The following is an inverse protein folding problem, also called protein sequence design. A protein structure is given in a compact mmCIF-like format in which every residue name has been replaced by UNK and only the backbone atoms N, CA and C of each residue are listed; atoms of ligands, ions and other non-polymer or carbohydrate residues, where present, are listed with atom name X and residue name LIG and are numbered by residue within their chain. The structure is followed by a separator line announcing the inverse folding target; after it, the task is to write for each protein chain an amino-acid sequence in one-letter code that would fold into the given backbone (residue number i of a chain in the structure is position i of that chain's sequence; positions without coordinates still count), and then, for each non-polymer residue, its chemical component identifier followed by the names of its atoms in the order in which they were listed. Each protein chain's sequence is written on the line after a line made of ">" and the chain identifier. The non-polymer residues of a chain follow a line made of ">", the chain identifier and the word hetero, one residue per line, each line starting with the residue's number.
data_IF_118092088356
#
_entry.id   IF_118092088356
#
_cell.length_a   1.000
_cell.length_b   1.000
_cell.length_c   1.000
_cell.angle_alpha   90.00
_cell.angle_beta   90.00
_cell.angle_gamma   90.00
#
_symmetry.space_group_name_H-M   'P 1'
#
loop_
_entity.id
_entity.type
_entity.pdbx_description
1 polymer ?
#
# COMPACT_ATOMS: atom_id res chain seq x y z
N UNK A 1 -4.84 -26.52 -4.95
CA UNK A 1 -6.52 -26.96 -5.49
C UNK A 1 -6.27 -27.37 -6.33
N UNK A 2 -7.77 -28.47 -6.08
CA UNK A 2 -8.56 -29.28 -7.44
C UNK A 2 -10.04 -29.30 -7.04
N UNK A 3 -10.64 -28.32 -7.41
CA UNK A 3 -12.27 -28.79 -7.68
C UNK A 3 -12.60 -28.37 -5.92
N UNK A 4 -12.34 -27.48 -5.62
CA UNK A 4 -12.55 -27.00 -4.13
C UNK A 4 -11.53 -27.77 -3.08
N UNK A 5 -11.27 -28.78 -3.32
CA UNK A 5 -10.36 -29.43 -2.13
C UNK A 5 -8.57 -29.23 -2.13
N UNK A 6 -8.46 -29.13 -0.77
CA UNK A 6 -6.89 -29.33 -0.77
C UNK A 6 -6.30 -30.85 -1.09
N UNK A 7 -5.84 -30.97 -2.00
CA UNK A 7 -5.44 -32.20 -2.69
C UNK A 7 -3.27 -32.36 -2.48
N UNK A 8 -2.87 -31.69 -1.94
CA UNK A 8 -1.69 -31.14 -1.94
C UNK A 8 -1.17 -30.34 -0.39
N UNK A 9 -0.37 -30.46 0.22
CA UNK A 9 -0.35 -29.16 1.16
C UNK A 9 1.44 -29.71 1.75
N UNK A 10 2.42 -29.07 1.65
CA UNK A 10 3.83 -29.19 2.62
C UNK A 10 4.30 -27.71 3.16
N UNK A 11 5.12 -28.17 3.82
CA UNK A 11 5.82 -26.99 4.87
C UNK A 11 7.03 -27.30 4.95
N UNK A 12 8.12 -26.26 4.86
CA UNK A 12 9.66 -26.39 4.87
C UNK A 12 10.35 -25.40 5.74
N UNK A 13 11.48 -25.65 6.01
CA UNK A 13 12.78 -24.74 6.83
C UNK A 13 12.03 -24.37 8.29
N UNK A 14 10.83 -25.72 8.98
CA UNK A 14 10.57 -25.86 10.16
C UNK A 14 9.84 -25.04 10.33
N UNK A 15 8.49 -24.74 9.18
CA UNK A 15 7.30 -24.14 9.25
C UNK A 15 5.88 -25.12 9.44
N UNK A 16 5.17 -24.91 10.06
CA UNK A 16 3.83 -25.62 10.13
C UNK A 16 2.53 -25.40 9.58
N UNK A 17 1.63 -25.98 9.76
CA UNK A 17 0.45 -25.38 9.03
C UNK A 17 -0.04 -23.85 10.04
N UNK A 18 0.41 -23.70 11.66
CA UNK A 18 -0.09 -22.27 12.03
C UNK A 18 1.33 -21.14 12.07
N UNK A 19 2.16 -21.86 11.22
CA UNK A 19 3.35 -20.83 11.27
C UNK A 19 2.95 -19.81 10.39
N UNK A 20 2.99 -18.56 11.26
CA UNK A 20 2.60 -17.26 10.34
C UNK A 20 3.90 -16.54 8.99
N UNK A 21 3.51 -16.32 8.22
CA UNK A 21 4.66 -16.16 7.36
C UNK A 21 4.67 -13.88 6.95
N UNK A 22 5.66 -13.88 6.40
CA UNK A 22 5.47 -12.26 5.76
C UNK A 22 5.24 -12.57 5.09
N UNK A 23 3.71 -11.83 4.64
CA UNK A 23 3.32 -11.45 3.31
C UNK A 23 3.75 -10.57 2.22
N UNK A 24 4.84 -9.35 3.00
CA UNK A 24 5.58 -8.33 2.15
C UNK A 24 4.34 -7.64 1.15
N UNK A 25 5.24 -7.53 -0.43
CA UNK A 25 4.31 -7.36 -1.73
C UNK A 25 2.69 -7.96 -1.76
N UNK A 26 2.75 -9.16 -1.21
CA UNK A 26 1.30 -9.59 -1.39
C UNK A 26 0.12 -8.94 -0.62
N UNK A 27 0.82 -8.64 0.33
CA UNK A 27 0.17 -7.49 1.09
C UNK A 27 -0.97 -6.12 -0.27
N UNK A 28 0.24 -6.09 -1.05
CA UNK A 28 -0.56 -4.93 -2.15
C UNK A 28 -1.37 -5.72 -2.94
N UNK A 29 -1.74 -7.08 -3.39
CA UNK A 29 -2.83 -7.31 -3.66
C UNK A 29 -4.54 -8.07 -2.89
N UNK A 30 -3.87 -7.86 -1.54
CA UNK A 30 -5.04 -7.89 -0.78
C UNK A 30 -5.31 -7.33 -0.18
N UNK A 31 -4.69 -5.30 -0.40
CA UNK A 31 -5.49 -4.11 -0.34
C UNK A 31 -6.16 -3.73 -1.39
N UNK A 32 -5.55 -4.01 -2.59
CA UNK A 32 -5.78 -3.91 -3.90
C UNK A 32 -7.57 -4.23 -4.18
N UNK A 33 -7.37 -5.59 -3.47
CA UNK A 33 -8.50 -6.71 -4.06
C UNK A 33 -9.76 -5.97 -3.23
N UNK A 34 -9.38 -5.41 -1.57
CA UNK A 34 -10.70 -4.98 -0.97
C UNK A 34 -11.09 -3.04 -1.32
N UNK A 35 -9.93 -2.75 -2.37
CA UNK A 35 -10.57 -1.43 -2.52
C UNK A 35 -11.01 -1.78 -4.16
N UNK A 36 -11.06 -2.80 -4.54
CA UNK A 36 -11.95 -3.37 -5.57
C UNK A 36 -13.43 -3.42 -5.28
N UNK A 37 -13.50 -3.89 -4.28
CA UNK A 37 -14.77 -3.99 -3.67
C UNK A 37 -15.67 -2.72 -3.09
N UNK A 38 -14.67 -1.44 -2.87
CA UNK A 38 -15.55 -0.06 -2.73
C UNK A 38 -15.58 0.69 -4.01
N UNK A 39 -14.75 0.01 -4.98
CA UNK A 39 -14.89 0.37 -6.42
C UNK A 39 -16.36 0.10 -7.09
N UNK A 40 -16.69 -1.83 -7.03
CA UNK A 40 -17.89 -2.31 -7.18
C UNK A 40 -18.92 -1.73 -6.78
N UNK A 41 -18.78 -0.89 -5.05
CA UNK A 41 -19.93 -0.46 -4.34
C UNK A 41 -20.33 1.26 -4.79
N UNK A 42 -19.31 1.66 -5.53
CA UNK A 42 -19.50 2.84 -5.85
C UNK A 42 -18.72 4.11 -5.48
N UNK A 43 -17.88 3.76 -3.96
CA UNK A 43 -17.64 4.35 -3.15
C UNK A 43 -16.04 5.21 -3.20
N UNK A 44 -15.75 4.38 -4.46
CA UNK A 44 -14.26 4.73 -4.83
C UNK A 44 -14.56 4.68 -6.40
N UNK A 45 -14.36 5.72 -7.50
CA UNK A 45 -14.32 6.07 -8.65
C UNK A 45 -12.40 5.94 -9.00
N UNK A 46 -12.14 4.68 -9.97
CA UNK A 46 -10.85 4.96 -11.02
C UNK A 46 -10.50 5.55 -11.79
N UNK A 47 -11.24 6.35 -12.16
CA UNK A 47 -11.34 7.09 -13.40
C UNK A 47 -11.67 8.83 -12.80
N UNK A 48 -11.90 9.01 -11.04
CA UNK A 48 -11.45 10.31 -10.81
C UNK A 48 -9.99 10.65 -10.17
N UNK A 49 -9.67 11.75 -10.68
CA UNK A 49 -8.41 11.88 -9.81
C UNK A 49 -8.34 11.69 -8.36
N UNK A 50 -7.34 11.01 -7.79
CA UNK A 50 -7.06 10.78 -6.31
C UNK A 50 -6.84 11.72 -5.34
N UNK A 51 -6.41 13.38 -5.52
CA UNK A 51 -7.02 14.14 -5.29
C UNK A 51 -8.62 14.62 -4.81
N UNK A 52 -8.98 13.99 -5.47
CA UNK A 52 -11.36 14.09 -4.64
C UNK A 52 -11.30 13.29 -3.48
N UNK A 53 -10.54 12.02 -3.37
CA UNK A 53 -10.77 11.32 -2.04
C UNK A 53 -9.90 12.10 -1.10
N UNK A 54 -8.55 12.58 -1.50
CA UNK A 54 -7.10 12.93 -0.79
C UNK A 54 -7.15 14.13 -1.34
N UNK A 55 -7.75 15.54 -1.05
CA UNK A 55 -7.85 16.76 -1.49
C UNK A 55 -6.12 17.43 -0.94
N UNK A 56 -5.70 16.90 0.05
CA UNK A 56 -4.04 17.00 0.30
C UNK A 56 -3.35 17.40 -0.29
N UNK A 57 -3.42 16.01 -1.96
CA UNK A 57 -2.37 15.70 -2.67
C UNK A 57 -2.31 16.89 -3.69
N UNK A 58 -3.32 17.64 -3.97
CA UNK A 58 -3.74 18.47 -4.65
C UNK A 58 -2.32 19.38 -4.90
N UNK A 59 -1.80 19.11 -3.91
CA UNK A 59 -0.14 20.29 -3.83
C UNK A 59 0.82 19.85 -3.69
N UNK A 60 0.79 18.41 -4.33
CA UNK A 60 1.94 17.01 -4.51
C UNK A 60 2.06 16.74 -5.53
N UNK A 61 3.03 15.70 -5.98
CA UNK A 61 3.66 14.99 -7.73
C UNK A 61 1.97 14.42 -7.73
N UNK A 62 1.37 14.12 -7.04
CA UNK A 62 0.04 13.24 -7.39
C UNK A 62 -0.77 14.17 -8.05
N UNK A 63 -1.35 15.59 -7.89
CA UNK A 63 -2.13 16.19 -8.89
C UNK A 63 -2.22 15.79 -9.89
N UNK A 64 -3.47 15.29 -10.48
CA UNK A 64 -3.84 15.01 -11.78
C UNK A 64 -4.09 13.67 -11.64
N UNK A 65 -3.19 12.60 -11.30
CA UNK A 65 -3.28 11.08 -10.99
C UNK A 65 -4.78 10.72 -10.71
N UNK A 66 -5.19 9.63 -11.21
CA UNK A 66 -6.10 9.43 -11.33
C UNK A 66 -6.23 7.83 -10.26
N UNK A 67 -7.39 7.20 -9.53
CA UNK A 67 -6.84 5.99 -8.56
C UNK A 67 -6.45 5.01 -9.75
N UNK A 68 -6.82 4.86 -10.98
CA UNK A 68 -6.45 4.33 -11.67
C UNK A 68 -4.54 3.81 -11.78
N UNK A 69 -4.39 5.33 -11.81
CA UNK A 69 -2.85 5.25 -12.53
C UNK A 69 -2.02 4.56 -11.00
N UNK A 70 -2.74 5.19 -9.72
CA UNK A 70 -2.25 4.54 -8.11
C UNK A 70 -2.50 3.15 -8.62
N UNK A 71 -3.32 2.52 -8.78
CA UNK A 71 -3.51 0.41 -8.94
C UNK A 71 -2.79 -0.02 -9.95
N UNK A 72 -2.74 1.30 -11.55
CA UNK A 72 -1.63 0.36 -11.46
C UNK A 72 0.16 0.28 -11.83
N UNK A 73 0.45 1.18 -11.12
CA UNK A 73 1.47 1.99 -10.35
C UNK A 73 1.96 2.63 -11.93
N UNK A 74 1.10 3.04 -12.05
CA UNK A 74 1.67 3.93 -13.49
C UNK A 74 1.39 5.49 -13.26
N UNK A 75 1.57 6.23 -12.11
CA UNK A 75 1.31 7.57 -11.94
C UNK A 75 2.73 7.79 -12.16
N UNK A 76 3.30 9.85 -12.16
CA UNK A 76 4.42 9.67 -12.81
C UNK A 76 4.96 10.40 -11.61
N UNK A 77 4.95 10.10 -10.40
CA UNK A 77 5.72 10.67 -9.21
C UNK A 77 6.60 9.90 -8.57
N UNK A 78 8.04 11.04 -8.70
CA UNK A 78 9.16 10.23 -8.62
C UNK A 78 9.58 9.76 -7.13
N UNK A 79 9.56 8.22 -7.13
CA UNK A 79 9.83 7.49 -5.80
C UNK A 79 10.86 6.71 -5.96
N UNK A 80 11.95 6.73 -5.46
CA UNK A 80 12.99 6.00 -5.38
C UNK A 80 12.78 4.80 -4.68
N UNK A 81 12.70 3.32 -5.49
CA UNK A 81 12.37 2.29 -4.45
C UNK A 81 14.01 1.11 -4.83
N UNK A 82 15.21 2.04 -4.34
CA UNK A 82 16.22 1.73 -4.04
C UNK A 82 16.10 0.73 -2.20
N UNK A 83 16.22 -0.71 -2.21
CA UNK A 83 16.04 -1.05 -1.18
C UNK A 83 17.16 -1.59 -0.40
N UNK A 84 18.60 -1.46 -0.76
CA UNK A 84 19.85 -1.24 -0.27
C UNK A 84 20.61 0.08 -0.15
N UNK A 85 19.83 1.18 -0.25
CA UNK A 85 20.10 2.53 0.34
C UNK A 85 18.89 2.97 1.19
N UNK A 86 19.19 3.33 2.30
CA UNK A 86 19.20 3.65 3.84
C UNK A 86 18.03 5.04 3.68
N UNK A 87 18.76 5.71 2.39
CA UNK A 87 18.41 7.46 2.59
C UNK A 87 16.86 7.68 1.21
N UNK A 88 16.96 6.33 0.33
CA UNK A 88 16.25 6.37 -0.66
C UNK A 88 15.16 6.67 0.16
N UNK A 89 13.94 6.64 -0.97
CA UNK A 89 12.21 7.35 -0.60
C UNK A 89 11.79 5.68 0.01
N UNK A 90 12.25 4.65 -0.43
CA UNK A 90 11.25 3.44 0.22
C UNK A 90 12.43 3.41 1.88
N UNK A 91 13.31 3.78 1.72
CA UNK A 91 13.96 3.41 3.08
C UNK A 91 13.66 4.51 4.32
N UNK A 92 13.37 5.90 3.50
CA UNK A 92 12.87 6.39 4.80
C UNK A 92 11.13 6.38 4.71
N UNK A 93 10.25 5.21 3.69
CA UNK A 93 8.75 5.11 3.90
C UNK A 93 9.27 3.72 5.05
N UNK A 94 9.82 3.24 5.03
CA UNK A 94 10.57 2.05 5.91
C UNK A 94 10.94 2.28 7.80
N UNK A 95 11.69 3.34 7.68
CA UNK A 95 11.43 4.11 8.71
C UNK A 95 10.58 4.97 9.04
N UNK A 96 9.37 5.97 8.88
CA UNK A 96 8.25 6.27 8.74
C UNK A 96 7.06 5.25 9.90
N UNK A 97 7.40 4.47 9.24
CA UNK A 97 6.24 2.83 9.44
C UNK A 97 6.81 2.03 10.63
N UNK A 98 8.31 2.56 10.84
CA UNK A 98 8.97 1.41 12.25
C UNK A 98 9.44 0.28 12.03
N UNK A 99 9.47 0.03 10.61
CA UNK A 99 9.85 -1.40 10.16
C UNK A 99 11.08 -1.58 10.10
N UNK A 100 12.05 -0.14 10.16
CA UNK A 100 14.02 0.21 10.17
C UNK A 100 13.95 1.05 11.03
N UNK A 101 14.96 1.18 11.90
CA UNK A 101 15.25 1.96 12.65
C UNK A 101 15.97 2.95 11.90
N UNK A 102 15.97 4.33 12.23
CA UNK A 102 17.20 5.32 12.09
C UNK A 102 18.64 4.79 11.45
N UNK A 103 19.09 4.92 10.27
CA UNK A 103 20.80 4.64 9.96
C UNK A 103 21.63 5.42 11.28
N UNK A 104 22.34 4.40 11.86
CA UNK A 104 23.04 4.71 12.81
C UNK A 104 24.18 5.90 12.75
N UNK A 105 24.14 7.13 13.23
CA UNK A 105 24.96 8.18 13.05
C UNK A 105 24.26 9.07 12.19
N UNK A 106 23.19 8.68 11.69
CA UNK A 106 22.58 9.62 10.81
C UNK A 106 21.95 10.97 10.89
N UNK A 107 21.89 12.38 11.08
CA UNK A 107 20.76 13.04 11.22
C UNK A 107 19.45 12.75 10.47
N UNK A 108 18.41 12.53 11.10
CA UNK A 108 16.61 11.63 10.42
C UNK A 108 16.27 12.97 10.95
N UNK A 109 16.21 13.86 11.12
CA UNK A 109 15.53 15.27 11.81
C UNK A 109 14.23 16.08 10.45
N UNK A 110 14.70 15.36 9.61
CA UNK A 110 14.21 15.93 8.15
C UNK A 110 12.91 14.41 7.22
N UNK A 111 13.20 13.60 7.72
CA UNK A 111 12.54 12.23 7.73
C UNK A 111 10.85 12.29 7.74
N UNK A 112 10.27 11.91 7.12
CA UNK A 112 8.93 11.54 7.39
C UNK A 112 8.67 10.77 8.79
N UNK A 113 7.80 11.38 9.38
CA UNK A 113 7.11 10.60 10.51
C UNK A 113 6.52 10.12 10.72
N UNK A 114 5.54 9.49 9.56
CA UNK A 114 4.69 8.74 9.26
C UNK A 114 4.79 8.67 7.43
N UNK A 115 3.65 7.67 7.51
CA UNK A 115 3.82 6.99 5.80
C UNK A 115 3.14 8.42 5.34
N UNK A 116 2.02 9.07 5.78
CA UNK A 116 1.32 9.92 5.11
C UNK A 116 2.21 11.28 4.86
N UNK A 117 3.26 11.28 6.14
CA UNK A 117 4.27 12.85 5.68
C UNK A 117 5.07 12.25 4.58
N UNK A 118 5.24 11.20 4.41
CA UNK A 118 6.10 10.66 3.02
C UNK A 118 5.09 10.91 1.74
N UNK A 119 3.97 10.92 1.80
CA UNK A 119 3.31 11.06 0.60
C UNK A 119 3.38 12.25 0.07
N UNK A 120 2.84 13.14 1.37
CA UNK A 120 2.69 14.51 1.32
C UNK A 120 3.81 15.40 0.65
N UNK A 121 5.11 14.66 1.18
CA UNK A 121 6.55 15.14 0.95
C UNK A 121 6.38 15.24 -0.53
N UNK A 122 6.35 14.10 -1.54
CA UNK A 122 6.47 13.85 -2.74
C UNK A 122 6.16 14.48 -4.12
N UNK A 123 6.82 15.90 -4.06
CA UNK A 123 6.74 16.90 -5.25
C UNK A 123 7.02 16.89 -6.35
N UNK A 124 8.03 16.31 -6.49
CA UNK A 124 8.29 16.00 -7.82
C UNK A 124 7.69 14.64 -8.91
N UNK A 125 6.83 15.69 -10.11
CA UNK A 125 6.43 14.36 -10.98
C UNK A 125 7.88 14.70 -11.51
N UNK A 126 7.96 12.86 -12.03
CA UNK A 126 9.05 12.91 -13.31
C UNK A 126 8.58 12.45 -14.67
N UNK A 127 7.25 11.89 -15.04
CA UNK A 127 6.32 11.48 -15.91
C UNK A 127 5.48 11.94 -15.97
N UNK A 128 4.66 11.58 -17.04
CA UNK A 128 3.28 11.93 -16.80
C UNK A 128 2.19 10.60 -16.47
N UNK A 129 1.25 10.98 -15.79
CA UNK A 129 0.54 9.83 -14.94
C UNK A 129 -0.44 8.99 -16.27
N UNK A 130 -0.06 8.15 -15.88
CA UNK A 130 -0.35 6.70 -16.63
C UNK A 130 0.09 6.22 -18.15
N UNK A 131 1.58 6.92 -17.98
CA UNK A 131 2.36 7.18 -19.20
C UNK A 131 3.53 5.85 -18.96
N UNK A 132 3.42 5.02 -18.04
CA UNK A 132 4.60 4.18 -17.52
C UNK A 132 4.12 3.14 -16.20
N UNK A 133 4.28 2.01 -16.29
CA UNK A 133 3.99 1.34 -15.38
C UNK A 133 6.00 1.26 -14.51
N UNK A 134 5.79 1.69 -13.29
CA UNK A 134 7.16 1.85 -12.57
C UNK A 134 6.86 1.23 -11.39
N UNK A 135 7.26 0.41 -10.76
CA UNK A 135 6.80 -0.53 -9.18
C UNK A 135 7.33 1.22 -8.39
N UNK A 136 5.90 1.65 -7.67
CA UNK A 136 6.48 2.06 -6.32
C UNK A 136 5.31 1.30 -4.89
N UNK A 137 6.29 1.25 -3.98
CA UNK A 137 5.49 0.80 -2.50
C UNK A 137 4.20 1.47 -2.27
N UNK A 138 4.79 3.15 -2.21
CA UNK A 138 4.03 3.91 -1.69
C UNK A 138 2.32 4.08 -2.50
N UNK A 139 2.34 3.64 -3.77
CA UNK A 139 0.87 3.91 -4.51
C UNK A 139 -0.14 3.18 -3.87
N UNK A 140 0.57 1.95 -3.12
CA UNK A 140 -0.80 0.66 -2.29
C UNK A 140 -0.99 1.93 -1.04
N UNK A 141 0.23 2.74 -0.39
CA UNK A 141 -0.37 3.08 0.49
C UNK A 141 -1.75 4.45 0.65
N UNK A 142 -1.26 4.95 -0.77
CA UNK A 142 -2.00 6.40 -1.63
C UNK A 142 -3.07 5.53 -1.60
N UNK A 143 -3.35 4.54 -1.80
CA UNK A 143 -4.90 3.82 -2.14
C UNK A 143 -5.34 3.25 -0.86
N UNK A 144 -4.65 2.98 0.31
CA UNK A 144 -5.50 2.69 1.62
C UNK A 144 -5.56 3.83 2.58
N UNK A 145 -4.47 5.00 2.15
CA UNK A 145 -5.45 6.09 2.70
C UNK A 145 -7.12 6.77 1.73
N UNK A 146 -6.95 6.73 0.78
CA UNK A 146 -8.18 6.80 -0.46
C UNK A 146 -9.50 6.09 0.56
N UNK A 147 -8.97 4.63 0.67
CA UNK A 147 -10.21 3.46 0.96
C UNK A 147 -10.42 4.14 2.76
N UNK A 148 -9.84 4.38 3.29
CA UNK A 148 -9.75 4.71 4.72
C UNK A 148 -10.42 6.46 4.76
N UNK A 149 -10.30 7.25 3.76
CA UNK A 149 -11.33 8.24 3.69
C UNK A 149 -12.44 8.35 3.30
N UNK A 150 -12.66 7.57 2.46
CA UNK A 150 -14.77 7.72 1.84
C UNK A 150 -15.29 6.40 2.93
N UNK A 151 -14.82 5.12 3.86
CA UNK A 151 -15.14 4.88 4.29
C UNK A 151 -15.45 5.23 5.73
N UNK A 152 -14.99 5.96 6.48
CA UNK A 152 -14.06 5.94 7.69
C UNK A 152 -13.51 4.78 8.49
N UNK A 153 -13.14 4.16 7.85
CA UNK A 153 -12.85 3.05 8.38
C UNK A 153 -11.36 2.52 8.55
N UNK A 154 -10.69 2.05 9.40
CA UNK A 154 -9.18 1.99 9.19
C UNK A 154 -9.10 0.92 8.20
N UNK A 155 -7.45 0.72 7.73
CA UNK A 155 -7.26 -0.19 6.53
C UNK A 155 -7.55 -1.83 7.03
N UNK A 156 -7.40 -2.17 8.15
CA UNK A 156 -7.51 -3.47 9.02
C UNK A 156 -8.53 -3.88 8.74
N UNK A 157 -9.96 -2.97 9.67
CA UNK A 157 -11.09 -3.23 8.82
C UNK A 157 -11.92 -3.45 8.06
N UNK A 158 -11.39 -2.02 6.71
CA UNK A 158 -12.02 -2.92 5.83
C UNK A 158 -11.41 -3.83 5.05
N UNK A 159 -10.11 -4.16 5.05
CA UNK A 159 -9.70 -5.73 4.80
C UNK A 159 -10.64 -7.11 5.28
N UNK A 160 -10.96 -6.63 6.83
CA UNK A 160 -11.02 -8.10 7.79
C UNK A 160 -13.16 -7.90 6.71
N UNK A 161 -13.62 -7.19 6.54
CA UNK A 161 -14.96 -6.82 6.56
C UNK A 161 -15.29 -7.27 5.01
N UNK A 162 -14.34 -6.72 4.39
CA UNK A 162 -14.67 -6.85 2.40
C UNK A 162 -13.94 -8.01 1.93
N UNK A 163 -12.80 -8.50 2.70
CA UNK A 163 -12.22 -9.81 2.28
C UNK A 163 -11.42 -10.43 3.29
N UNK A 164 -11.31 -10.44 4.14
CA UNK A 164 -10.60 -11.74 5.33
C UNK A 164 -11.68 -12.53 5.84
N UNK A 165 -13.09 -11.88 6.01
CA UNK A 165 -14.11 -12.55 7.02
C UNK A 165 -14.90 -13.24 5.71
N UNK A 166 -15.64 -12.68 4.45
CA UNK A 166 -16.03 -12.99 3.50
C UNK A 166 -15.18 -13.99 2.58
N UNK A 167 -14.17 -14.07 2.80
CA UNK A 167 -13.24 -15.60 1.62
C UNK A 167 -13.23 -16.30 3.08
N UNK A 168 -13.60 -16.67 4.57
CA UNK A 168 -13.39 -17.75 5.54
C UNK A 168 -12.37 -18.41 5.85
N UNK A 169 -11.35 -16.68 5.57
CA UNK A 169 -10.22 -17.29 6.29
C UNK A 169 -9.75 -18.17 7.63
N UNK A 170 -9.33 -18.97 7.68
CA UNK A 170 -9.38 -20.15 8.73
C UNK A 170 -8.35 -19.28 9.99
N UNK A 171 -7.27 -18.65 9.88
CA UNK A 171 -6.88 -17.68 10.74
C UNK A 171 -6.59 -16.25 10.74
N UNK A 172 -6.34 -15.83 11.70
CA UNK A 172 -6.23 -14.03 11.59
C UNK A 172 -5.30 -13.37 11.04
N UNK A 173 -5.18 -12.46 10.11
CA UNK A 173 -3.87 -12.00 10.29
C UNK A 173 -3.67 -10.53 10.74
N UNK A 174 -2.15 -10.43 10.77
CA UNK A 174 -1.60 -9.07 11.44
C UNK A 174 -1.14 -8.14 10.53
N UNK A 175 -1.65 -6.53 10.79
CA UNK A 175 -1.14 -5.99 9.56
C UNK A 175 -0.82 -4.78 10.54
N UNK A 176 0.82 -4.25 10.58
CA UNK A 176 1.42 -3.13 10.83
C UNK A 176 0.70 -1.77 10.23
N UNK A 177 0.22 -0.58 11.35
CA UNK A 177 -0.27 0.70 10.73
C UNK A 177 0.68 1.80 11.27
N UNK A 178 0.77 3.17 10.75
CA UNK A 178 1.67 4.09 11.50
C UNK A 178 0.39 5.37 12.09
#
# INVERSE_FOLDING_TARGET
>A
WLNGKVIHESYHNGMDQRSVHLAQSVSKSITATAGASLIEDGLLDPNAPIAEALPELAATAWNGATLQHVMDMATGVRYNETYDQRDSDVGKTDFACGWKPAPEGEDVSDWPACIWDQILGLKVKEAEHGGRFLYRSIETDVMAHAMERVTGQRLPEIISDRLWAPMGAEEDANITVD
#
